data_IF_483509117129
#
_entry.id   IF_483509117129
#
_cell.length_a   1.000
_cell.length_b   1.000
_cell.length_c   1.000
_cell.angle_alpha   90.00
_cell.angle_beta   90.00
_cell.angle_gamma   90.00
#
_symmetry.space_group_name_H-M   'P 1'
#
loop_
_entity.id
_entity.type
_entity.pdbx_description
1 polymer ?
#
# COMPACT_ATOMS: atom_id res chain seq x y z
N UNK A 1 15.57 -22.27 27.93
CA UNK A 1 15.65 -22.54 27.05
C UNK A 1 14.72 -22.48 25.94
N UNK A 2 13.68 -22.69 26.58
CA UNK A 2 12.13 -23.16 25.64
C UNK A 2 11.95 -21.28 25.32
N UNK A 3 11.81 -20.73 25.89
CA UNK A 3 11.67 -18.71 25.71
C UNK A 3 12.37 -18.47 24.73
N UNK A 4 13.41 -18.87 24.30
CA UNK A 4 14.19 -18.49 23.24
C UNK A 4 13.89 -18.69 22.18
N UNK A 5 13.71 -20.01 21.78
CA UNK A 5 13.01 -20.87 20.88
C UNK A 5 11.52 -19.61 19.87
N UNK A 6 10.80 -19.19 20.97
CA UNK A 6 9.21 -19.00 20.47
C UNK A 6 9.49 -17.53 20.18
N UNK A 7 10.75 -16.57 20.88
CA UNK A 7 11.25 -15.05 20.36
C UNK A 7 12.28 -15.05 18.99
N UNK A 8 12.42 -16.67 18.18
CA UNK A 8 13.28 -16.55 17.27
C UNK A 8 12.31 -16.61 16.00
N UNK A 9 11.25 -17.14 16.22
CA UNK A 9 10.20 -17.35 15.50
C UNK A 9 9.36 -16.32 14.79
N UNK A 10 9.40 -15.46 15.59
CA UNK A 10 8.41 -14.01 15.22
C UNK A 10 9.21 -12.86 14.66
N UNK A 11 9.96 -12.70 14.06
CA UNK A 11 11.12 -12.13 13.06
C UNK A 11 10.64 -12.51 11.33
N UNK A 12 10.80 -14.03 11.72
CA UNK A 12 10.50 -14.62 10.04
C UNK A 12 9.48 -14.46 9.28
N UNK A 13 8.28 -13.93 10.04
CA UNK A 13 6.99 -13.55 9.13
C UNK A 13 6.77 -12.50 8.78
N UNK A 14 8.05 -11.78 8.91
CA UNK A 14 7.85 -10.77 7.49
C UNK A 14 7.93 -11.09 6.10
N UNK A 15 6.77 -11.32 5.35
CA UNK A 15 6.90 -11.95 4.73
C UNK A 15 7.27 -11.36 3.46
N UNK A 16 7.74 -11.73 2.24
CA UNK A 16 8.51 -10.71 1.29
C UNK A 16 8.02 -9.49 0.97
N UNK A 17 6.30 -9.16 0.76
CA UNK A 17 5.82 -8.01 0.45
C UNK A 17 6.17 -7.27 1.37
N UNK A 18 6.24 -7.48 3.05
CA UNK A 18 6.71 -6.25 4.39
C UNK A 18 7.77 -5.68 4.15
N UNK A 19 9.01 -6.97 3.39
CA UNK A 19 9.63 -6.38 3.46
C UNK A 19 10.22 -5.51 2.20
N UNK A 20 10.06 -5.75 1.05
CA UNK A 20 9.84 -4.97 -0.14
C UNK A 20 9.29 -3.38 0.25
N UNK A 21 8.27 -3.88 0.86
CA UNK A 21 7.17 -1.85 1.07
C UNK A 21 7.93 -1.46 2.06
N UNK A 22 8.81 -2.18 3.11
CA UNK A 22 9.53 -1.06 4.24
C UNK A 22 10.77 -0.81 3.41
N UNK A 23 11.43 -1.49 2.30
CA UNK A 23 12.67 -1.19 1.77
C UNK A 23 11.96 0.33 0.71
N UNK A 24 11.26 0.38 0.05
CA UNK A 24 10.41 1.27 -0.55
C UNK A 24 10.19 3.08 0.18
N UNK A 25 10.09 2.42 1.36
CA UNK A 25 9.57 3.90 2.65
C UNK A 25 10.66 4.49 2.85
N UNK A 26 11.92 3.41 2.57
CA UNK A 26 13.65 4.32 2.86
C UNK A 26 13.84 5.50 1.79
N UNK A 27 13.37 5.04 0.17
CA UNK A 27 12.97 6.18 -0.46
C UNK A 27 11.93 7.30 -0.65
N UNK A 28 12.14 7.99 -1.99
CA UNK A 28 10.64 9.02 -2.12
C UNK A 28 9.28 8.25 -2.50
N UNK A 29 8.22 8.54 -2.14
CA UNK A 29 6.78 8.45 -2.76
C UNK A 29 7.55 8.51 -4.59
N UNK A 30 6.62 7.42 -5.35
CA UNK A 30 6.30 7.38 -6.32
C UNK A 30 5.54 8.62 -6.83
N UNK A 31 4.41 8.75 -6.05
CA UNK A 31 3.61 10.27 -5.97
C UNK A 31 3.26 10.07 -4.50
N UNK A 32 3.31 11.81 -4.37
CA UNK A 32 1.83 11.83 -2.98
C UNK A 32 0.84 13.20 -3.31
N UNK A 33 -0.18 12.31 -2.84
CA UNK A 33 -1.72 13.11 -3.25
C UNK A 33 -2.36 13.63 -1.99
N UNK A 34 -3.30 14.16 -1.76
CA UNK A 34 -3.97 14.54 -0.61
C UNK A 34 -5.69 14.46 -1.08
N UNK A 35 -6.57 13.87 -0.12
CA UNK A 35 -8.26 14.20 -0.27
C UNK A 35 -8.39 14.78 1.05
N UNK A 36 -9.65 15.50 1.15
CA UNK A 36 -10.48 15.72 1.99
C UNK A 36 -11.15 14.64 2.44
N UNK A 37 -11.68 13.61 1.72
CA UNK A 37 -12.60 12.08 2.62
C UNK A 37 -11.51 11.72 3.63
N UNK A 38 -12.14 10.80 4.60
CA UNK A 38 -11.61 9.96 5.16
C UNK A 38 -10.58 8.98 5.30
N UNK A 39 -9.51 8.89 5.51
CA UNK A 39 -8.36 8.30 5.54
C UNK A 39 -8.93 6.35 5.11
N UNK A 40 -9.99 5.63 5.91
CA UNK A 40 -10.76 4.54 5.36
C UNK A 40 -11.50 4.65 4.24
N UNK A 41 -12.02 5.37 4.21
CA UNK A 41 -13.19 5.61 3.21
C UNK A 41 -11.98 5.83 1.70
N UNK A 42 -10.83 6.20 1.76
CA UNK A 42 -10.05 6.53 0.66
C UNK A 42 -9.40 4.97 0.66
N UNK A 43 -8.74 4.85 1.86
CA UNK A 43 -8.20 3.12 1.65
C UNK A 43 -9.39 2.00 0.89
N UNK A 44 -10.37 2.18 1.43
CA UNK A 44 -11.27 1.28 0.47
C UNK A 44 -11.94 1.38 -0.58
N UNK A 45 -11.59 2.63 -0.93
CA UNK A 45 -12.07 2.73 -3.03
C UNK A 45 -10.43 2.19 -3.55
N UNK A 46 -9.85 3.10 -3.10
CA UNK A 46 -8.26 2.36 -3.43
C UNK A 46 -8.25 0.61 -3.70
N UNK A 47 -8.35 -0.04 -2.47
CA UNK A 47 -8.44 -1.23 -2.88
C UNK A 47 -9.28 -1.56 -4.01
N UNK A 48 -10.65 -1.25 -3.59
CA UNK A 48 -11.92 -1.91 -4.76
C UNK A 48 -10.97 -1.74 -6.34
N UNK A 49 -11.25 -0.03 -6.00
CA UNK A 49 -10.64 0.37 -7.68
C UNK A 49 -9.42 -0.79 -8.61
N UNK A 50 -7.96 -1.01 -7.19
CA UNK A 50 -7.30 -1.66 -7.68
C UNK A 50 -7.48 -3.13 -7.92
N UNK A 51 -8.53 -3.44 -7.26
CA UNK A 51 -8.89 -5.22 -7.70
C UNK A 51 -10.08 -5.30 -9.03
N UNK A 52 -10.07 -3.91 -9.65
CA UNK A 52 -10.91 -4.31 -10.53
C UNK A 52 -10.27 -5.38 -12.01
N UNK A 53 -10.52 -6.40 -12.07
CA UNK A 53 -10.52 -6.99 -13.27
C UNK A 53 -10.28 -6.37 -14.72
N UNK A 54 -11.57 -5.57 -14.87
CA UNK A 54 -11.99 -5.27 -16.29
C UNK A 54 -10.37 -4.00 -16.45
N UNK A 55 -9.78 -3.55 -15.81
CA UNK A 55 -8.83 -2.46 -15.53
C UNK A 55 -7.58 -3.14 -15.46
N UNK A 56 -7.32 -4.20 -14.82
CA UNK A 56 -5.72 -4.89 -14.57
C UNK A 56 -5.88 -5.98 -14.67
N UNK A 57 -6.55 -6.83 -15.18
CA UNK A 57 -6.94 -8.63 -15.39
C UNK A 57 -6.63 -8.92 -14.77
N UNK A 58 -5.20 -9.74 -14.84
CA UNK A 58 -4.46 -10.78 -14.01
C UNK A 58 -3.80 -10.35 -12.81
N UNK A 59 -3.32 -8.95 -13.45
CA UNK A 59 -2.67 -8.13 -12.11
C UNK A 59 -3.69 -7.34 -11.10
N UNK A 60 -5.12 -8.02 -11.50
CA UNK A 60 -6.16 -7.40 -10.54
C UNK A 60 -5.86 -8.01 -9.09
N UNK A 61 -5.61 -7.09 -8.02
CA UNK A 61 -5.35 -7.46 -6.67
C UNK A 61 -4.73 -6.26 -5.54
N UNK A 62 -5.69 -6.37 -4.58
CA UNK A 62 -5.02 -5.59 -3.92
C UNK A 62 -5.79 -6.01 -1.92
N UNK A 63 -4.92 -5.21 -1.42
CA UNK A 63 -5.31 -5.29 0.38
C UNK A 63 -4.46 -4.77 1.15
N UNK A 64 -5.49 -4.62 2.14
CA UNK A 64 -5.53 -3.62 3.32
C UNK A 64 -4.77 -4.75 4.56
N UNK A 65 -3.86 -3.92 5.10
CA UNK A 65 -3.54 -3.54 6.05
C UNK A 65 -2.96 -2.28 6.68
N UNK A 66 -3.17 -2.87 8.38
CA UNK A 66 -2.34 -1.26 9.56
C UNK A 66 -1.18 -0.59 8.95
N UNK A 67 -1.04 0.44 8.75
CA UNK A 67 0.09 1.11 8.28
C UNK A 67 1.04 1.08 9.41
N UNK A 68 2.25 0.42 8.82
CA UNK A 68 3.65 0.86 10.03
C UNK A 68 3.41 2.10 10.78
N UNK A 69 3.34 3.41 10.30
CA UNK A 69 2.83 4.69 11.29
C UNK A 69 1.93 5.04 11.58
N UNK A 70 1.19 4.05 11.29
CA UNK A 70 -0.37 4.58 11.48
C UNK A 70 -1.08 4.54 10.17
N UNK A 71 -2.53 4.79 9.97
CA UNK A 71 -3.45 4.73 9.06
C UNK A 71 -3.41 3.20 8.74
N UNK A 72 -3.69 3.16 7.11
CA UNK A 72 -3.81 2.23 6.58
C UNK A 72 -2.55 2.36 4.65
N UNK A 73 -2.22 0.69 4.87
CA UNK A 73 -1.42 0.36 4.02
C UNK A 73 -2.80 -0.51 2.63
N UNK A 74 -2.86 0.56 1.12
CA UNK A 74 -3.17 -0.67 0.56
C UNK A 74 -1.78 -1.29 -0.71
N UNK A 75 -2.17 -2.63 -1.07
CA UNK A 75 -0.62 -3.21 -1.53
C UNK A 75 -0.94 -3.96 -2.21
N UNK A 76 -0.09 -4.22 -3.60
CA UNK A 76 -0.66 -5.25 -4.22
C UNK A 76 0.26 -6.76 -4.12
N UNK A 77 -0.17 -7.80 -4.62
CA UNK A 77 0.68 -9.55 -4.23
C UNK A 77 2.12 -8.77 -4.29
N UNK A 78 3.43 -9.22 -4.05
CA UNK A 78 4.46 -9.18 -3.65
C UNK A 78 5.07 -7.77 -3.78
N UNK A 79 3.82 -6.61 -3.46
CA UNK A 79 4.17 -5.48 -2.88
C UNK A 79 4.58 -4.67 -4.28
N UNK A 80 4.48 -5.08 -5.07
CA UNK A 80 5.23 -4.14 -6.81
C UNK A 80 4.23 -3.19 -6.69
N UNK A 81 3.57 -2.58 -6.20
CA UNK A 81 2.69 -1.33 -5.81
C UNK A 81 2.20 -1.65 -4.50
N UNK A 82 2.39 0.16 -3.75
CA UNK A 82 1.60 0.27 -2.41
C UNK A 82 0.97 1.65 -2.11
N UNK A 83 0.18 2.09 -1.74
CA UNK A 83 0.21 3.11 -1.35
C UNK A 83 -0.46 3.05 0.44
N UNK A 84 0.45 4.23 0.95
CA UNK A 84 -0.15 4.36 2.43
C UNK A 84 -0.60 5.30 2.67
N UNK A 85 -2.24 5.59 3.46
CA UNK A 85 -2.95 6.23 3.40
C UNK A 85 -2.86 6.74 4.51
N UNK A 86 -2.85 7.96 4.93
CA UNK A 86 -3.16 8.48 6.60
C UNK A 86 -3.44 9.81 6.95
N UNK A 87 -4.38 10.22 7.74
CA UNK A 87 -4.64 11.14 8.27
C UNK A 87 -3.92 12.15 8.76
N UNK A 88 -3.86 13.37 8.27
CA UNK A 88 -2.94 14.24 9.35
C UNK A 88 -3.72 15.38 9.52
N UNK A 89 -3.24 16.63 10.06
CA UNK A 89 -3.84 17.57 10.37
C UNK A 89 -5.15 17.98 9.69
N UNK A 90 -5.01 18.46 7.92
CA UNK A 90 -6.07 18.89 7.50
C UNK A 90 -6.27 17.83 6.40
N UNK A 91 -5.53 17.07 6.22
CA UNK A 91 -6.04 16.38 4.89
C UNK A 91 -5.97 14.68 4.91
N UNK A 92 -6.23 13.95 4.51
CA UNK A 92 -5.87 12.52 4.32
C UNK A 92 -4.35 12.42 3.02
N UNK A 93 -3.65 12.01 3.23
CA UNK A 93 -2.08 11.80 2.73
C UNK A 93 -2.00 10.49 2.28
N UNK A 94 -1.94 10.17 0.96
CA UNK A 94 -1.59 9.50 0.11
C UNK A 94 -0.59 9.26 -0.61
N UNK A 95 1.01 8.51 -0.08
CA UNK A 95 2.70 8.25 -0.52
C UNK A 95 2.16 6.47 -1.24
N UNK A 96 1.92 7.25 -2.73
CA UNK A 96 2.03 5.64 -3.54
C UNK A 96 3.64 5.45 -4.42
N UNK A 97 3.82 4.57 -3.97
CA UNK A 97 4.89 3.66 -4.22
C UNK A 97 4.96 2.63 -5.30
N UNK A 98 5.65 2.44 -6.20
CA UNK A 98 5.86 1.52 -7.32
C UNK A 98 7.19 0.61 -7.59
N UNK A 99 7.50 -0.18 -7.61
CA UNK A 99 8.87 -1.20 -8.16
C UNK A 99 9.75 -0.94 -9.31
N UNK A 100 8.38 -0.53 -10.11
CA UNK A 100 8.64 -0.24 -11.44
C UNK A 100 7.93 0.79 -11.89
N UNK A 101 8.72 2.04 -13.00
CA UNK A 101 7.64 2.95 -13.57
C UNK A 101 7.78 2.33 -15.09
N UNK A 102 6.53 1.92 -14.76
CA UNK A 102 5.72 1.13 -16.39
C UNK A 102 4.14 1.84 -16.29
N UNK A 103 3.24 1.21 -17.01
CA UNK A 103 2.13 1.14 -17.47
C UNK A 103 1.10 0.82 -16.30
N UNK A 104 1.64 -0.17 -16.13
CA UNK A 104 0.63 -0.58 -14.67
C UNK A 104 0.89 -0.06 -13.34
N UNK A 105 1.44 0.75 -13.15
CA UNK A 105 2.18 1.63 -12.27
C UNK A 105 1.29 2.51 -12.14
N UNK A 106 1.15 3.45 -13.85
CA UNK A 106 0.96 4.59 -14.03
C UNK A 106 -0.85 4.43 -13.94
N UNK A 107 -1.45 2.99 -14.10
CA UNK A 107 -2.89 2.85 -14.40
C UNK A 107 -3.58 2.65 -12.85
N UNK A 108 -2.43 1.98 -11.94
CA UNK A 108 -2.74 2.21 -10.73
C UNK A 108 -2.84 3.59 -9.94
N UNK A 109 -2.06 4.67 -10.03
CA UNK A 109 -1.90 6.05 -9.97
C UNK A 109 -3.46 6.49 -10.49
N UNK A 110 -3.51 6.19 -11.75
CA UNK A 110 -4.85 7.12 -11.96
C UNK A 110 -6.05 6.64 -11.44
N UNK A 111 -6.33 5.06 -11.20
CA UNK A 111 -7.29 4.41 -10.45
C UNK A 111 -7.24 5.00 -8.49
N UNK A 112 -6.15 5.41 -8.48
CA UNK A 112 -6.05 5.64 -7.14
C UNK A 112 -6.39 7.26 -7.17
N UNK A 113 -6.59 7.81 -8.40
CA UNK A 113 -6.43 9.71 -8.21
C UNK A 113 -8.39 9.93 -8.48
N UNK A 114 -9.00 8.59 -8.86
CA UNK A 114 -10.50 8.69 -8.43
C UNK A 114 -11.04 8.57 -7.70
N UNK A 115 -9.96 8.24 -6.41
CA UNK A 115 -10.71 7.56 -5.46
C UNK A 115 -10.81 9.44 -4.08
N UNK A 116 -10.18 10.35 -4.69
CA UNK A 116 -9.58 11.44 -3.63
C UNK A 116 -10.71 12.48 -3.59
#
# INVERSE_FOLDING_TARGET
MRILMVALAVTLLAGCAGSAMNDARTGTPYKTLTSDKPEKVVAQCVQFSWQDEAVFGVDAGAYLQPGEKGGTTVYTRSAESFVDVKTDASATVLNYYAQHDDFVAKRRLAALATCL
#
